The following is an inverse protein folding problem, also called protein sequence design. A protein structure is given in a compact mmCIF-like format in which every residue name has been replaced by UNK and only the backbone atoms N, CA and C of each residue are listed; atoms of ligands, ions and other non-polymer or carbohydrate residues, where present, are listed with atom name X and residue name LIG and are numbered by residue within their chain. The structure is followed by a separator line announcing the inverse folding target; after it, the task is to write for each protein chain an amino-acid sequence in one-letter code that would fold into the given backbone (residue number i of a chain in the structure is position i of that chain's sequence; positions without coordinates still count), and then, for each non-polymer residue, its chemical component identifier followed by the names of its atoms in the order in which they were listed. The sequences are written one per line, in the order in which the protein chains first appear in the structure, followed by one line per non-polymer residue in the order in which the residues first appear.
data_IF_725745419479
#
_entry.id   IF_725745419479
#
_cell.length_a   1.000
_cell.length_b   1.000
_cell.length_c   1.000
_cell.angle_alpha   90.00
_cell.angle_beta   90.00
_cell.angle_gamma   90.00
#
_symmetry.space_group_name_H-M   'P 1'
#
loop_
_entity.id
_entity.type
_entity.pdbx_description
1 polymer ?
#
# COMPACT_ATOMS: atom_id res chain seq x y z
N UNK A 1 -27.74 23.29 -10.02
CA UNK A 1 -28.57 22.14 -10.08
C UNK A 1 -27.72 21.40 -9.56
N UNK A 2 -28.35 21.20 -8.25
CA UNK A 2 -27.78 20.06 -7.59
C UNK A 2 -28.75 19.10 -7.25
N UNK A 3 -28.54 17.90 -7.46
CA UNK A 3 -29.05 16.98 -7.42
C UNK A 3 -28.60 15.46 -7.78
N UNK A 4 -27.14 14.56 -7.29
CA UNK A 4 -26.39 13.82 -7.92
C UNK A 4 -25.94 12.93 -7.06
N UNK A 5 -26.58 13.20 -5.00
CA UNK A 5 -25.91 12.48 -4.00
C UNK A 5 -26.62 11.83 -3.35
N UNK A 6 -27.88 11.50 -4.23
CA UNK A 6 -28.93 10.56 -2.92
C UNK A 6 -28.88 9.31 -3.04
N UNK A 7 -27.79 8.78 -4.15
CA UNK A 7 -28.18 7.36 -4.26
C UNK A 7 -26.23 6.77 -3.66
N UNK A 8 -26.51 5.61 -2.62
CA UNK A 8 -25.23 5.04 -2.13
C UNK A 8 -24.79 4.21 -3.27
N UNK A 9 -23.64 4.33 -3.99
CA UNK A 9 -23.05 3.39 -4.97
C UNK A 9 -23.53 2.16 -4.75
N UNK A 10 -24.44 1.59 -3.49
CA UNK A 10 -25.50 0.32 -3.77
C UNK A 10 -26.32 0.29 -5.05
N UNK A 11 -27.06 0.95 -5.11
CA UNK A 11 -27.61 1.34 -6.32
C UNK A 11 -27.42 1.39 -7.94
N UNK A 12 -26.23 1.99 -8.08
CA UNK A 12 -25.58 2.06 -9.87
C UNK A 12 -24.91 1.03 -10.51
N UNK A 13 -23.98 0.50 -9.59
CA UNK A 13 -23.53 -1.09 -9.62
C UNK A 13 -23.83 -1.95 -9.19
N UNK A 14 -24.10 -2.75 -10.13
CA UNK A 14 -24.25 -4.63 -9.93
C UNK A 14 -23.78 -5.43 -8.64
N UNK A 15 -24.72 -6.02 -8.19
CA UNK A 15 -23.73 -6.79 -7.06
C UNK A 15 -22.23 -7.63 -7.55
N UNK A 16 -22.39 -7.74 -8.66
CA UNK A 16 -21.13 -8.43 -8.87
C UNK A 16 -19.72 -7.58 -9.56
N UNK A 17 -20.05 -6.25 -9.79
CA UNK A 17 -18.94 -5.15 -9.73
C UNK A 17 -18.52 -4.95 -8.75
N UNK A 18 -19.94 -4.64 -7.52
CA UNK A 18 -19.13 -4.52 -6.17
C UNK A 18 -18.22 -5.47 -5.61
N UNK A 19 -18.98 -6.87 -5.72
CA UNK A 19 -17.64 -7.56 -5.30
C UNK A 19 -16.27 -8.02 -6.36
N UNK A 20 -15.95 -7.18 -7.13
CA UNK A 20 -14.97 -7.50 -7.77
C UNK A 20 -14.20 -6.29 -6.93
N UNK A 21 -14.12 -4.92 -6.84
CA UNK A 21 -14.32 -3.78 -6.33
C UNK A 21 -13.83 -4.48 -5.33
N UNK A 22 -14.58 -4.85 -4.05
CA UNK A 22 -14.27 -5.35 -2.99
C UNK A 22 -12.83 -6.70 -3.14
N UNK A 23 -13.25 -6.93 -3.78
CA UNK A 23 -12.00 -8.20 -4.33
C UNK A 23 -10.56 -7.57 -4.35
N UNK A 24 -10.59 -6.51 -4.88
CA UNK A 24 -9.46 -5.79 -5.60
C UNK A 24 -9.12 -5.34 -4.50
N UNK A 25 -10.08 -4.51 -3.19
CA UNK A 25 -9.58 -3.53 -2.27
C UNK A 25 -8.89 -4.61 -1.66
N UNK A 26 -9.49 -5.66 -0.81
CA UNK A 26 -8.78 -6.53 0.25
C UNK A 26 -7.45 -7.58 -0.74
N UNK A 27 -7.49 -7.23 -2.19
CA UNK A 27 -6.15 -7.79 -2.56
C UNK A 27 -4.80 -6.79 -2.04
N UNK A 28 -5.38 -5.13 -2.50
CA UNK A 28 -4.41 -4.28 -2.13
C UNK A 28 -4.53 -4.28 -0.67
N UNK A 29 -5.46 -4.50 0.57
CA UNK A 29 -4.66 -4.27 1.73
C UNK A 29 -3.94 -5.30 2.04
N UNK A 30 -4.40 -6.28 1.97
CA UNK A 30 -3.36 -7.17 2.03
C UNK A 30 -1.89 -7.33 1.40
N UNK A 31 -2.30 -7.28 0.40
CA UNK A 31 -0.76 -6.29 -0.27
C UNK A 31 0.07 -5.76 0.43
N UNK A 32 -0.52 -4.85 1.04
CA UNK A 32 -0.18 -3.46 1.43
C UNK A 32 0.46 -3.51 3.12
N UNK A 33 -0.55 -4.54 3.85
CA UNK A 33 -0.14 -4.96 5.00
C UNK A 33 1.34 -5.62 4.84
N UNK A 34 1.81 -6.82 3.96
CA UNK A 34 2.62 -7.41 3.66
C UNK A 34 3.32 -6.51 3.65
N UNK A 35 4.14 -5.83 2.65
CA UNK A 35 5.13 -4.72 1.96
C UNK A 35 5.46 -3.70 3.68
N UNK A 36 4.05 -3.04 4.24
CA UNK A 36 4.09 -2.49 5.19
C UNK A 36 5.61 -3.18 5.98
N UNK A 37 4.86 -4.58 6.68
CA UNK A 37 5.53 -5.04 7.52
C UNK A 37 7.02 -6.06 6.81
N UNK A 38 7.57 -6.01 5.72
CA UNK A 38 8.42 -6.66 4.81
C UNK A 38 7.99 -8.22 5.37
N UNK A 39 7.01 -9.03 5.55
CA UNK A 39 6.40 -9.76 5.41
C UNK A 39 6.22 -10.87 3.77
N UNK A 40 6.60 -12.04 4.07
CA UNK A 40 5.99 -13.21 3.42
C UNK A 40 5.16 -13.41 3.44
N UNK A 41 3.85 -14.15 2.42
CA UNK A 41 2.99 -15.23 2.30
C UNK A 41 2.49 -15.96 3.53
N UNK A 42 3.60 -16.33 3.87
CA UNK A 42 3.60 -17.55 4.95
C UNK A 42 3.47 -17.18 6.57
N UNK A 43 3.46 -16.00 6.17
CA UNK A 43 3.61 -15.04 8.04
C UNK A 43 2.18 -15.23 8.56
N UNK A 44 1.26 -14.76 8.24
CA UNK A 44 -0.36 -15.05 8.16
C UNK A 44 -0.68 -16.38 8.84
N UNK A 45 -0.07 -17.55 7.97
CA UNK A 45 -0.48 -18.72 8.24
C UNK A 45 -0.09 -19.15 8.99
N UNK A 46 1.50 -18.94 9.46
CA UNK A 46 2.24 -19.26 10.50
C UNK A 46 1.90 -18.72 12.18
N UNK A 47 1.24 -17.76 11.94
CA UNK A 47 0.87 -16.63 13.11
C UNK A 47 -0.53 -17.26 13.66
N UNK A 48 -1.44 -17.90 13.07
CA UNK A 48 -2.53 -18.22 12.95
C UNK A 48 -2.35 -19.63 13.62
N UNK A 49 -1.47 -20.48 12.66
CA UNK A 49 -1.23 -22.18 13.36
C UNK A 49 -0.68 -22.09 14.69
N UNK A 50 0.49 -21.05 14.72
CA UNK A 50 0.92 -21.12 15.65
C UNK A 50 0.27 -20.65 17.34
N UNK A 51 -0.71 -19.88 17.18
CA UNK A 51 -1.45 -18.86 18.26
C UNK A 51 -3.00 -19.70 18.16
N UNK A 52 -3.21 -20.50 17.19
CA UNK A 52 -4.45 -21.02 16.83
C UNK A 52 -5.64 -20.07 16.68
N UNK A 53 -5.19 -19.43 15.96
CA UNK A 53 -6.24 -18.19 15.58
C UNK A 53 -7.40 -18.40 14.53
N UNK A 54 -7.61 -20.00 14.62
CA UNK A 54 -8.35 -19.88 13.01
C UNK A 54 -7.44 -20.84 11.75
N UNK A 55 -8.30 -21.12 10.57
CA UNK A 55 -7.79 -21.61 9.50
C UNK A 55 -7.68 -20.65 8.60
N UNK A 56 -5.83 -20.20 8.17
CA UNK A 56 -5.71 -19.74 6.43
C UNK A 56 -4.85 -20.08 6.48
N UNK A 57 -4.51 -21.22 4.96
CA UNK A 57 -3.47 -21.45 4.23
C UNK A 57 -2.65 -20.52 3.19
N UNK A 58 -1.27 -21.10 3.04
CA UNK A 58 -0.42 -20.09 2.16
C UNK A 58 -0.62 -19.69 1.09
N UNK A 59 -1.94 -20.59 0.24
CA UNK A 59 -2.23 -20.61 -1.13
C UNK A 59 -4.05 -19.65 -1.08
N UNK A 60 -4.27 -19.34 0.48
CA UNK A 60 -5.39 -18.37 0.52
C UNK A 60 -5.09 -17.18 0.84
N UNK A 61 -3.76 -17.41 1.33
CA UNK A 61 -3.18 -15.41 1.63
C UNK A 61 -2.47 -14.95 0.06
N UNK A 62 -1.93 -15.65 -0.56
CA UNK A 62 -1.49 -16.01 -1.81
C UNK A 62 -2.58 -15.24 -2.84
N UNK A 63 -3.64 -16.16 -2.73
CA UNK A 63 -4.97 -16.17 -3.72
C UNK A 63 -5.54 -14.37 -3.18
N UNK A 64 -5.48 -14.40 -2.25
CA UNK A 64 -6.05 -13.25 -1.66
C UNK A 64 -5.52 -11.71 -2.23
N UNK A 65 -4.22 -11.85 -1.62
CA UNK A 65 -3.30 -10.69 -2.68
C UNK A 65 -3.15 -10.60 -3.64
N UNK A 66 -3.56 -11.69 -4.50
CA UNK A 66 -3.72 -11.51 -5.92
C UNK A 66 -4.86 -11.22 -6.47
N UNK A 67 -6.04 -11.03 -5.81
CA UNK A 67 -7.32 -10.70 -6.11
C UNK A 67 -8.02 -12.24 -6.64
N UNK A 68 -7.52 -13.21 -6.43
CA UNK A 68 -8.38 -14.82 -7.18
C UNK A 68 -8.84 -15.28 -6.24
N UNK A 69 -8.71 -14.95 -4.83
CA UNK A 69 -10.42 -15.68 -4.27
C UNK A 69 -11.40 -15.53 -4.05
N UNK A 70 -12.29 -16.22 -4.53
CA UNK A 70 -13.65 -15.64 -4.93
C UNK A 70 -14.32 -15.58 -3.94
N UNK A 71 -14.39 -16.69 -3.26
CA UNK A 71 -15.09 -16.98 -1.74
C UNK A 71 -14.04 -17.49 -0.11
N UNK A 72 -13.24 -16.51 0.00
CA UNK A 72 -13.13 -17.25 1.09
C UNK A 72 -14.05 -17.85 2.00
N UNK A 73 -13.52 -18.86 3.36
CA UNK A 73 -14.89 -18.99 3.75
C UNK A 73 -14.66 -18.12 5.26
N UNK A 74 -15.56 -17.76 5.76
CA UNK A 74 -15.35 -16.80 7.23
C UNK A 74 -14.19 -17.26 8.45
N UNK A 75 -13.59 -18.90 8.32
CA UNK A 75 -12.75 -18.93 8.88
C UNK A 75 -11.10 -18.15 8.39
N UNK A 76 -11.08 -17.93 7.24
CA UNK A 76 -10.47 -16.78 6.96
C UNK A 76 -10.43 -15.47 7.18
N UNK A 77 -11.41 -15.08 7.24
CA UNK A 77 -11.43 -13.47 8.07
C UNK A 77 -11.56 -13.35 9.47
N UNK A 78 -11.87 -14.74 10.46
CA UNK A 78 -11.37 -14.86 11.39
C UNK A 78 -10.09 -14.96 11.84
N UNK A 79 -9.28 -16.17 11.05
CA UNK A 79 -8.02 -15.74 11.15
C UNK A 79 -6.99 -14.63 10.92
N UNK A 80 -7.61 -13.56 10.22
CA UNK A 80 -6.96 -12.42 9.34
C UNK A 80 -7.41 -11.75 11.02
N UNK A 81 -8.11 -11.30 11.35
CA UNK A 81 -8.67 -10.46 12.49
C UNK A 81 -7.84 -10.86 13.58
N UNK A 82 -8.24 -11.88 14.10
CA UNK A 82 -7.09 -12.26 15.30
C UNK A 82 -5.67 -12.17 14.92
N UNK A 83 -5.21 -12.63 13.82
CA UNK A 83 -3.72 -12.03 13.37
C UNK A 83 -3.65 -10.62 13.86
N UNK A 84 -4.78 -9.81 12.99
CA UNK A 84 -4.55 -8.12 13.29
C UNK A 84 -4.44 -7.59 14.86
N UNK A 85 -5.72 -8.59 15.48
CA UNK A 85 -5.70 -8.27 17.17
C UNK A 85 -4.67 -8.25 18.09
N UNK A 86 -3.77 -9.52 17.28
CA UNK A 86 -2.54 -9.89 18.16
C UNK A 86 -1.38 -8.58 18.02
N UNK A 87 -1.19 -8.06 16.58
CA UNK A 87 -0.48 -7.28 16.52
C UNK A 87 -1.06 -5.89 17.38
N UNK A 88 -1.92 -5.54 17.47
CA UNK A 88 -2.68 -4.34 18.10
C UNK A 88 -2.36 -4.40 19.66
N UNK A 89 -2.50 -5.97 20.23
CA UNK A 89 -1.88 -5.87 21.44
C UNK A 89 -0.70 -6.21 21.95
N UNK A 90 0.03 -5.96 20.80
CA UNK A 90 1.58 -6.26 20.81
C UNK A 90 2.48 -8.45 21.27
N UNK A 91 3.36 -8.05 21.01
CA UNK A 91 4.14 -9.93 20.84
C UNK A 91 4.38 -9.99 22.61
N UNK A 92 4.70 -8.95 23.55
CA UNK A 92 4.90 -9.04 24.74
C UNK A 92 4.74 -10.57 25.83
N UNK A 93 3.29 -10.59 25.18
CA UNK A 93 2.41 -11.81 26.25
C UNK A 93 2.93 -13.09 25.48
N UNK A 94 3.17 -12.83 24.26
CA UNK A 94 3.67 -14.29 23.30
C UNK A 94 5.02 -14.51 22.92
N UNK A 95 5.87 -13.63 23.61
CA UNK A 95 7.30 -13.85 23.15
C UNK A 95 7.96 -14.41 23.51
N UNK A 96 7.80 -15.51 24.84
CA UNK A 96 8.47 -16.74 24.90
C UNK A 96 7.94 -18.01 24.21
N UNK A 97 6.63 -17.83 23.92
CA UNK A 97 6.13 -19.08 23.49
C UNK A 97 6.01 -18.91 22.17
N UNK A 98 6.33 -18.27 21.22
CA UNK A 98 7.24 -18.04 19.63
C UNK A 98 8.43 -18.03 19.62
N UNK A 99 8.99 -17.54 20.90
CA UNK A 99 10.38 -18.12 20.68
C UNK A 99 10.55 -19.72 20.45
N UNK A 100 10.30 -20.11 21.82
CA UNK A 100 10.55 -21.76 21.80
C UNK A 100 9.49 -22.66 20.47
N UNK A 101 8.64 -22.17 20.09
CA UNK A 101 7.79 -22.94 19.14
C UNK A 101 8.49 -22.51 17.55
N UNK A 102 8.23 -21.25 17.19
CA UNK A 102 8.65 -20.97 15.63
C UNK A 102 9.53 -19.40 15.77
N UNK A 103 10.77 -19.87 16.14
CA UNK A 103 12.38 -18.41 16.39
C UNK A 103 12.19 -17.35 15.05
N UNK A 104 11.94 -18.20 14.34
CA UNK A 104 11.84 -17.46 12.60
C UNK A 104 10.68 -16.57 12.47
N UNK A 105 9.26 -16.90 13.05
CA UNK A 105 8.59 -16.02 13.26
C UNK A 105 8.80 -15.23 13.84
N UNK A 106 8.95 -14.88 15.38
CA UNK A 106 9.20 -13.98 16.06
C UNK A 106 10.23 -13.28 15.57
N UNK A 107 11.07 -13.50 14.88
CA UNK A 107 11.90 -12.43 14.39
C UNK A 107 11.80 -11.42 12.81
N UNK A 108 10.93 -12.05 12.14
CA UNK A 108 10.45 -11.28 11.06
C UNK A 108 8.81 -10.58 11.57
N UNK A 109 8.56 -10.56 12.48
CA UNK A 109 7.28 -9.76 13.46
C UNK A 109 7.99 -8.81 14.25
N UNK A 110 9.25 -8.86 15.10
CA UNK A 110 9.74 -7.89 15.36
C UNK A 110 10.89 -7.03 14.55
N UNK A 111 10.84 -7.15 13.04
CA UNK A 111 10.92 -6.73 11.96
C UNK A 111 10.14 -5.89 11.92
N UNK A 112 8.93 -5.98 11.82
CA UNK A 112 7.69 -5.04 11.29
C UNK A 112 6.36 -5.84 12.08
N UNK A 113 5.80 -5.33 12.18
CA UNK A 113 4.62 -5.49 13.16
C UNK A 113 2.77 -4.31 12.64
N UNK A 114 3.08 -3.70 11.91
CA UNK A 114 1.99 -2.64 11.80
C UNK A 114 0.40 -3.07 12.12
N UNK A 115 -0.16 -2.91 12.67
CA UNK A 115 -1.46 -3.36 12.77
C UNK A 115 -2.41 -2.55 11.99
N UNK A 116 -3.54 -3.54 11.09
CA UNK A 116 -4.62 -2.70 10.29
C UNK A 116 -5.17 -2.04 11.15
N UNK A 117 -5.73 -0.65 10.83
CA UNK A 117 -6.77 0.57 11.95
C UNK A 117 -7.69 1.11 11.23
N UNK A 118 -8.87 1.41 11.47
CA UNK A 118 -10.12 2.19 10.79
C UNK A 118 -9.75 3.43 11.00
N UNK A 119 -10.60 4.61 10.72
CA UNK A 119 -10.26 5.47 10.91
C UNK A 119 -10.89 6.03 11.93
N UNK A 120 -11.33 4.99 12.81
CA UNK A 120 -11.43 5.61 14.38
C UNK A 120 -10.30 5.15 15.27
N UNK A 121 -9.17 4.80 14.67
CA UNK A 121 -7.89 4.35 15.23
C UNK A 121 -7.73 2.76 15.75
N UNK A 122 -9.35 2.25 15.93
CA UNK A 122 -9.30 0.49 16.21
C UNK A 122 -9.00 -0.45 15.10
N UNK A 123 -8.10 -1.06 15.68
CA UNK A 123 -7.66 -2.22 14.72
C UNK A 123 -9.15 -3.18 14.05
N UNK A 124 -9.09 -3.52 12.61
CA UNK A 124 -9.73 -4.32 12.04
C UNK A 124 -9.67 -5.43 12.66
N UNK A 125 -11.41 -5.94 12.71
CA UNK A 125 -11.39 -7.27 12.83
C UNK A 125 -12.28 -8.29 11.96
N UNK A 126 -12.54 -9.79 11.92
CA UNK A 126 -13.09 -10.19 10.36
C UNK A 126 -14.18 -9.26 10.24
N UNK A 127 -15.25 -8.70 10.82
CA UNK A 127 -16.39 -8.20 10.10
C UNK A 127 -16.02 -7.49 9.23
N UNK A 128 -14.88 -6.44 10.04
CA UNK A 128 -14.33 -5.65 8.39
C UNK A 128 -13.42 -5.64 7.64
N UNK A 129 -13.44 -6.60 7.80
CA UNK A 129 -12.24 -7.66 7.04
C UNK A 129 -12.97 -7.90 5.66
N UNK A 130 -14.76 -8.43 5.71
CA UNK A 130 -15.35 -9.20 5.03
C UNK A 130 -16.11 -8.07 4.52
N UNK A 131 -16.61 -7.04 4.84
CA UNK A 131 -17.08 -6.09 4.67
C UNK A 131 -16.23 -4.87 3.38
N UNK A 132 -14.83 -4.54 3.55
CA UNK A 132 -14.42 -4.50 2.77
C UNK A 132 -13.90 -5.86 1.22
N UNK A 133 -14.05 -6.89 1.93
CA UNK A 133 -13.81 -8.09 0.60
C UNK A 133 -14.70 -7.95 -0.42
N UNK A 134 -16.59 -7.87 0.55
CA UNK A 134 -17.51 -7.51 -0.52
C UNK A 134 -17.71 -6.51 -0.78
N UNK A 135 -17.20 -5.12 -0.87
CA UNK A 135 -17.29 -4.02 -1.16
C UNK A 135 -18.36 -3.08 -0.57
N UNK A 136 -18.64 -3.26 0.79
CA UNK A 136 -19.25 -2.80 1.59
C UNK A 136 -18.78 -1.51 2.48
N UNK A 137 -17.51 -1.66 2.64
CA UNK A 137 -16.45 -1.13 3.22
C UNK A 137 -15.41 -0.16 3.01
N UNK A 138 -14.69 1.18 2.96
CA UNK A 138 -13.35 1.65 1.95
C UNK A 138 -12.54 0.93 3.00
N UNK A 139 -11.52 1.15 2.09
CA UNK A 139 -9.77 0.74 2.78
C UNK A 139 -9.77 1.52 4.40
N UNK A 140 -9.24 0.93 5.04
CA UNK A 140 -8.73 1.83 6.17
C UNK A 140 -7.60 3.20 5.53
N UNK A 141 -7.83 4.01 6.48
CA UNK A 141 -6.80 5.13 6.36
C UNK A 141 -5.20 4.52 6.41
N UNK A 142 -4.17 4.95 5.56
CA UNK A 142 -2.90 4.14 6.15
C UNK A 142 -2.74 3.24 5.06
N UNK A 143 -3.65 2.56 4.87
CA UNK A 143 -3.48 1.20 3.50
C UNK A 143 -4.11 1.44 2.46
N UNK A 144 -5.06 2.51 2.08
CA UNK A 144 -5.35 2.67 0.25
C UNK A 144 -4.33 4.05 -0.48
N UNK A 145 -3.42 2.77 -0.78
CA UNK A 145 -1.94 3.34 -1.90
C UNK A 145 -2.67 3.25 -3.16
N UNK A 146 -3.90 2.90 -3.40
CA UNK A 146 -4.46 2.72 -4.95
C UNK A 146 -3.66 4.51 -5.61
N UNK A 147 -3.13 4.05 -6.25
CA UNK A 147 -3.15 5.03 -7.83
C UNK A 147 -3.93 4.80 -9.10
N UNK A 148 -4.77 5.91 -9.63
CA UNK A 148 -5.66 6.36 -10.65
C UNK A 148 -4.61 5.84 -11.86
N UNK A 149 -5.03 5.26 -12.77
CA UNK A 149 -4.10 5.02 -14.52
C UNK A 149 -4.20 6.30 -14.93
N UNK A 150 -4.76 7.68 -14.27
CA UNK A 150 -4.47 8.74 -15.35
C UNK A 150 -3.43 9.49 -14.54
N UNK A 151 -3.23 9.18 -13.27
CA UNK A 151 -2.49 10.00 -12.27
C UNK A 151 -0.91 9.48 -12.49
N UNK A 152 -0.73 8.56 -13.29
CA UNK A 152 0.80 8.07 -13.33
C UNK A 152 1.69 8.80 -13.82
N UNK A 153 1.10 9.52 -14.99
CA UNK A 153 2.00 10.75 -15.77
C UNK A 153 2.52 11.94 -15.12
N UNK A 154 1.17 12.20 -13.70
CA UNK A 154 1.77 13.66 -13.02
C UNK A 154 2.04 13.53 -12.02
N UNK A 155 2.26 12.23 -11.17
CA UNK A 155 2.95 11.50 -10.20
C UNK A 155 4.28 11.18 -10.78
N UNK A 156 4.97 10.94 -11.92
CA UNK A 156 6.33 10.78 -12.23
C UNK A 156 6.99 11.92 -12.37
N UNK A 157 6.27 12.77 -13.01
CA UNK A 157 6.92 14.61 -13.16
C UNK A 157 7.16 14.91 -11.79
N UNK A 158 5.98 14.79 -10.73
CA UNK A 158 6.15 15.27 -9.23
C UNK A 158 7.16 14.33 -8.39
N UNK A 159 7.27 13.31 -8.61
CA UNK A 159 8.39 12.25 -7.91
C UNK A 159 9.63 12.95 -8.72
N UNK A 160 9.92 13.13 -9.81
CA UNK A 160 11.16 13.53 -10.67
C UNK A 160 12.09 15.07 -9.64
N UNK A 161 10.71 15.65 -9.92
CA UNK A 161 11.21 17.12 -9.21
C UNK A 161 10.88 17.12 -7.71
N UNK A 162 10.19 16.18 -7.35
CA UNK A 162 10.56 16.15 -5.56
C UNK A 162 11.79 15.27 -4.98
N UNK A 163 12.38 14.39 -5.94
CA UNK A 163 13.34 13.79 -5.34
C UNK A 163 14.45 14.51 -6.13
N UNK A 164 14.70 15.30 -6.76
CA UNK A 164 15.66 16.08 -7.30
C UNK A 164 15.40 17.68 -6.86
N UNK A 165 14.37 17.99 -5.94
CA UNK A 165 14.74 19.23 -5.45
C UNK A 165 14.75 20.30 -6.32
N UNK A 166 13.65 20.14 -7.33
CA UNK A 166 13.85 21.25 -8.47
C UNK A 166 15.11 21.03 -8.92
N UNK A 167 16.18 20.71 -9.09
CA UNK A 167 17.57 20.37 -9.52
C UNK A 167 17.06 19.47 -11.29
N UNK A 168 17.79 20.01 -11.72
CA UNK A 168 18.09 19.30 -13.10
C UNK A 168 18.66 17.65 -12.81
N UNK A 169 18.30 16.51 -13.76
CA UNK A 169 18.46 15.65 -13.47
C UNK A 169 19.99 15.09 -13.32
N UNK A 170 20.88 15.71 -14.41
CA UNK A 170 22.32 16.19 -14.68
C UNK A 170 23.01 16.35 -13.28
N UNK A 171 22.58 16.81 -12.30
CA UNK A 171 22.91 17.87 -11.07
C UNK A 171 22.68 16.68 -9.90
N UNK A 172 21.40 16.12 -9.71
CA UNK A 172 21.16 15.25 -8.70
C UNK A 172 21.41 13.32 -9.06
N UNK A 173 21.39 13.32 -10.24
CA UNK A 173 21.29 11.62 -10.77
C UNK A 173 22.45 11.07 -9.60
N UNK A 174 23.36 11.25 -9.42
CA UNK A 174 24.34 10.30 -8.39
C UNK A 174 23.77 10.12 -7.47
N UNK A 175 23.48 11.10 -6.12
CA UNK A 175 22.68 10.94 -5.10
C UNK A 175 21.38 10.54 -5.04
N UNK A 176 20.24 10.97 -6.14
CA UNK A 176 19.00 9.76 -5.76
C UNK A 176 19.30 8.70 -6.43
N UNK A 177 20.38 8.01 -7.57
CA UNK A 177 20.53 7.14 -7.50
C UNK A 177 21.19 5.88 -6.61
N UNK A 178 22.32 6.99 -5.63
CA UNK A 178 22.71 5.88 -4.29
C UNK A 178 21.64 5.86 -3.42
N UNK A 179 20.93 7.01 -3.39
CA UNK A 179 19.48 6.76 -2.57
C UNK A 179 18.41 5.69 -2.81
N UNK A 180 18.61 5.43 -4.09
CA UNK A 180 17.16 4.32 -4.71
C UNK A 180 17.74 2.65 -4.39
N UNK A 181 17.31 2.34 -3.35
CA UNK A 181 17.65 0.77 -2.89
C UNK A 181 17.76 -0.47 -3.76
N UNK A 182 16.75 -0.16 -4.85
CA UNK A 182 16.67 -1.60 -5.38
C UNK A 182 18.16 -1.52 -6.47
N UNK A 183 18.76 -3.22 -6.42
CA UNK A 183 20.00 -3.44 -6.86
C UNK A 183 19.60 -3.97 -8.09
N UNK A 184 18.71 -4.57 -8.60
CA UNK A 184 18.42 -4.97 -9.79
C UNK A 184 18.42 -3.93 -11.45
N UNK A 185 19.55 -3.92 -12.18
CA UNK A 185 19.29 -3.49 -13.41
C UNK A 185 18.81 -2.60 -14.12
N UNK A 186 17.51 -3.88 -14.44
CA UNK A 186 16.26 -3.05 -15.11
C UNK A 186 15.46 -2.02 -14.46
N UNK A 187 15.35 -2.56 -13.16
CA UNK A 187 14.62 -1.48 -12.28
C UNK A 187 15.12 0.04 -12.01
N UNK A 188 16.42 -0.42 -11.55
CA UNK A 188 17.17 1.32 -11.56
C UNK A 188 17.45 1.86 -13.25
N UNK A 189 17.56 0.69 -14.10
CA UNK A 189 17.34 1.65 -15.80
C UNK A 189 16.06 2.30 -15.55
N UNK A 190 14.98 1.84 -15.30
CA UNK A 190 13.60 2.27 -15.76
C UNK A 190 13.06 3.83 -14.71
N UNK A 191 13.88 3.30 -13.38
CA UNK A 191 13.98 4.33 -12.69
C UNK A 191 14.45 5.66 -12.72
N UNK A 192 15.86 5.39 -13.18
CA UNK A 192 16.83 6.69 -13.96
C UNK A 192 15.68 6.99 -15.67
N UNK A 193 15.14 6.81 -16.05
CA UNK A 193 14.63 6.56 -17.14
C UNK A 193 13.04 8.06 -16.63
N UNK A 194 12.72 7.58 -16.09
CA UNK A 194 11.89 8.08 -15.14
C UNK A 194 11.93 9.58 -14.47
N UNK A 195 13.24 9.60 -13.34
CA UNK A 195 14.01 10.54 -13.20
C UNK A 195 14.40 11.87 -13.96
N UNK A 196 14.85 11.47 -15.36
CA UNK A 196 15.20 11.73 -16.29
C UNK A 196 14.06 12.38 -17.52
N UNK A 197 13.04 12.17 -17.13
CA UNK A 197 11.59 12.55 -17.87
C UNK A 197 11.22 11.96 -19.18
N UNK A 198 12.50 10.93 -19.25
CA UNK A 198 12.33 9.83 -20.89
C UNK A 198 11.20 9.19 -21.06
N UNK A 199 10.12 8.42 -19.49
CA UNK A 199 9.13 7.92 -19.54
C UNK A 199 8.52 8.05 -18.34
N UNK A 200 7.63 7.86 -18.38
CA UNK A 200 6.43 7.57 -17.07
C UNK A 200 6.03 6.20 -16.40
N UNK A 201 5.78 6.08 -15.05
CA UNK A 201 5.69 4.93 -14.86
C UNK A 201 4.30 4.80 -14.67
N UNK A 202 3.84 3.91 -15.05
CA UNK A 202 2.65 3.26 -15.44
C UNK A 202 1.65 3.72 -13.48
N UNK A 203 0.70 3.68 -12.99
CA UNK A 203 -0.36 3.63 -11.82
C UNK A 203 0.55 1.74 -10.64
N UNK A 204 0.40 0.68 -11.83
CA UNK A 204 0.46 -0.44 -11.56
C UNK A 204 2.34 -0.53 -10.98
N UNK A 205 3.17 0.33 -11.98
CA UNK A 205 4.86 0.54 -11.63
C UNK A 205 4.72 1.11 -10.37
N UNK A 206 4.24 2.27 -9.97
CA UNK A 206 4.23 3.24 -9.04
C UNK A 206 3.60 2.35 -7.82
N UNK A 207 2.98 2.42 -7.80
CA UNK A 207 2.35 0.56 -6.40
C UNK A 207 3.06 -0.21 -6.06
N UNK A 208 3.66 -0.80 -7.29
CA UNK A 208 4.67 -1.91 -6.64
C UNK A 208 6.27 -1.29 -6.50
N UNK A 209 6.23 -0.03 -6.56
CA UNK A 209 7.18 0.81 -6.41
C UNK A 209 7.27 1.60 -5.18
N UNK A 210 6.22 2.02 -4.79
CA UNK A 210 5.68 3.38 -3.90
C UNK A 210 6.83 3.15 -2.25
N UNK A 211 7.42 2.14 -2.03
CA UNK A 211 8.02 1.77 -0.75
C UNK A 211 9.27 2.15 -1.15
N UNK A 212 9.86 1.65 -1.83
CA UNK A 212 10.98 1.47 -2.12
C UNK A 212 11.56 3.12 -2.62
N UNK A 213 10.30 4.33 -3.93
CA UNK A 213 10.35 5.58 -3.66
C UNK A 213 10.74 6.21 -2.41
N UNK A 214 9.89 5.78 -1.51
CA UNK A 214 9.88 6.46 -0.04
C UNK A 214 11.05 6.31 1.06
N UNK A 215 11.54 5.27 0.59
CA UNK A 215 12.75 5.00 1.59
C UNK A 215 13.85 5.61 1.12
N UNK A 216 13.41 5.92 -0.91
CA UNK A 216 14.52 6.61 -1.25
C UNK A 216 14.41 8.08 -0.65
N UNK A 217 13.66 8.62 -0.70
CA UNK A 217 13.19 10.40 -0.35
C UNK A 217 13.06 10.57 0.83
N UNK A 218 13.54 9.61 2.03
CA UNK A 218 13.99 9.28 3.47
C UNK A 218 15.58 9.60 3.12
N UNK A 219 15.82 8.62 2.33
CA UNK A 219 17.46 8.75 2.45
C UNK A 219 17.89 9.99 1.64
N UNK A 220 17.12 10.80 1.13
CA UNK A 220 17.83 12.16 0.55
C UNK A 220 17.28 13.17 1.85
N UNK A 221 16.94 13.23 2.78
CA UNK A 221 16.14 13.66 4.03
C UNK A 221 15.01 14.28 3.57
N UNK A 222 14.06 13.84 3.02
CA UNK A 222 12.64 13.92 3.02
C UNK A 222 11.98 13.40 4.06
N UNK A 223 10.90 13.66 4.51
CA UNK A 223 9.97 13.47 5.58
C UNK A 223 8.66 13.41 5.10
N UNK A 224 7.98 12.41 5.60
CA UNK A 224 6.21 12.38 5.19
C UNK A 224 5.89 11.76 6.47
N UNK A 225 4.57 12.67 6.66
CA UNK A 225 3.75 12.40 7.48
C UNK A 225 2.97 11.16 7.45
N UNK A 226 2.98 10.11 8.21
CA UNK A 226 2.15 8.77 8.13
C UNK A 226 2.73 7.60 6.87
N UNK A 227 4.34 8.01 6.75
CA UNK A 227 5.00 6.91 5.79
C UNK A 227 4.63 7.20 4.22
N UNK A 228 4.43 5.80 3.77
CA UNK A 228 4.55 5.97 2.42
C UNK A 228 3.41 6.40 1.76
N UNK A 229 2.22 6.41 2.43
CA UNK A 229 0.29 7.38 2.65
C UNK A 229 0.93 8.47 1.88
N UNK A 230 1.56 8.98 3.00
CA UNK A 230 2.15 10.71 3.35
C UNK A 230 2.71 11.08 2.24
N UNK A 231 3.76 10.61 1.69
CA UNK A 231 4.57 10.71 0.42
C UNK A 231 3.73 10.24 -0.81
N UNK A 232 2.51 9.50 -0.80
CA UNK A 232 1.95 9.59 -2.25
C UNK A 232 0.94 11.17 -1.85
N UNK A 233 0.52 11.16 -0.81
CA UNK A 233 -0.41 12.72 -0.67
C UNK A 233 0.41 13.92 -1.28
N UNK A 234 1.72 13.84 -0.65
CA UNK A 234 2.61 14.61 -1.16
C UNK A 234 2.88 14.93 -2.65
N UNK A 235 3.43 13.87 -3.68
CA UNK A 235 3.31 13.66 -4.53
C UNK A 235 2.25 14.19 -5.33
N UNK A 236 0.88 13.96 -4.92
CA UNK A 236 -0.19 14.22 -5.38
C UNK A 236 -0.22 15.35 -5.58
N UNK A 237 -0.18 16.37 -4.31
CA UNK A 237 -0.09 17.69 -3.80
C UNK A 237 0.79 18.51 -4.64
N UNK A 238 2.06 18.14 -5.34
CA UNK A 238 2.68 18.62 -5.86
C UNK A 238 2.45 18.81 -7.62
N UNK A 239 2.12 17.35 -7.73
CA UNK A 239 1.15 17.51 -9.12
C UNK A 239 0.55 18.52 -9.33
N UNK A 240 -0.60 18.20 -8.72
CA UNK A 240 -1.28 19.16 -8.61
C UNK A 240 -1.20 21.02 -8.84
N UNK A 241 0.26 21.25 -8.01
CA UNK A 241 0.63 22.44 -8.26
C UNK A 241 1.37 22.90 -9.18
N UNK A 242 2.08 21.74 -9.85
CA UNK A 242 2.70 21.73 -11.27
C UNK A 242 1.76 21.83 -12.63
N UNK A 243 0.56 21.19 -12.13
CA UNK A 243 -0.45 21.57 -13.52
C UNK A 243 -0.94 22.82 -13.33
N UNK A 244 -1.29 23.02 -12.22
CA UNK A 244 -1.83 24.43 -12.09
C UNK A 244 -0.70 25.76 -12.36
N UNK A 245 0.63 26.04 -12.03
CA UNK A 245 1.46 26.77 -12.76
C UNK A 245 1.75 26.21 -14.60
N UNK A 246 1.40 25.63 -15.22
CA UNK A 246 1.29 25.07 -16.21
C UNK A 246 0.42 25.52 -16.86
N UNK A 247 -0.81 26.01 -16.39
CA UNK A 247 -2.10 26.50 -17.00
C UNK A 247 -1.95 28.26 -17.09
N UNK A 248 -1.34 28.43 -15.58
CA UNK A 248 -1.40 30.18 -15.74
C UNK A 248 -0.33 30.95 -16.55
N UNK A 249 0.95 29.76 -17.04
CA UNK A 249 1.60 30.59 -17.75
C UNK A 249 1.29 30.75 -19.97
N UNK A 250 0.32 29.63 -19.71
CA UNK A 250 -0.47 29.86 -21.00
C UNK A 250 -1.56 30.54 -21.28
N UNK A 251 -2.16 31.34 -20.17
CA UNK A 251 -3.04 33.00 -20.63
C UNK A 251 -2.53 34.13 -20.61
N UNK A 252 -1.25 34.03 -20.71
CA UNK A 252 -0.70 35.39 -20.00
C UNK A 252 0.62 36.05 -21.36
N UNK A 253 0.22 34.83 -22.46
CA UNK A 253 1.09 34.88 -23.90
C UNK A 253 0.34 35.32 -24.68
#
# INVERSE_FOLDING_TARGET
MVEADLYPDSVTNGYRERLAQGRRAMAHLVHVWHERNGWSHKVLPALAETLDLGRVHNSQISNLRNGKLASPGPEVFLALGQANAVLEAGLEPLREHLQEVHPELLQVLEAGREPMRNSAGRALGAGDLLEIFVGLAPLPPGFDWRIDAREGVALSAALADLLCSGQSWRQCRDQVMQAYPPSKTQRRERFAAVMAGLRDYSAEELDGELLDLHATYERLGGSSQRGAEGFLAQLRERAAAMDANAQGSSEGA
#
